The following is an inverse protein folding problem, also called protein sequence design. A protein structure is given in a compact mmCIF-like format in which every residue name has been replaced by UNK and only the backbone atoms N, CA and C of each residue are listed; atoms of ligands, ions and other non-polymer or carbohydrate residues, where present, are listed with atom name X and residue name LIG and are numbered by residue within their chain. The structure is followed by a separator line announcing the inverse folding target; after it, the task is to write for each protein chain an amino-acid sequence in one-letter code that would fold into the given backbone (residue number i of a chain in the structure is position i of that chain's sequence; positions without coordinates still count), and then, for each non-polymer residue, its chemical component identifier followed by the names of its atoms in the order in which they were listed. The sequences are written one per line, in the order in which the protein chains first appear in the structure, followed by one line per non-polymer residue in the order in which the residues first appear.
data_IF_812396708293
#
_entry.id   IF_812396708293
#
_cell.length_a   1.000
_cell.length_b   1.000
_cell.length_c   1.000
_cell.angle_alpha   90.00
_cell.angle_beta   90.00
_cell.angle_gamma   90.00
#
_symmetry.space_group_name_H-M   'P 1'
#
loop_
_entity.id
_entity.type
_entity.pdbx_description
1 polymer ?
#
# COMPACT_ATOMS: atom_id res chain seq x y z
N UNK A 1 54.40 54.50 33.01
CA UNK A 1 53.42 54.95 32.10
C UNK A 1 52.91 53.53 31.34
N UNK A 2 52.60 51.95 31.23
CA UNK A 2 52.78 51.45 29.83
C UNK A 2 50.93 51.73 29.23
N UNK A 3 51.23 52.01 28.38
CA UNK A 3 49.60 52.30 27.66
C UNK A 3 49.38 50.63 26.95
N UNK A 4 47.94 50.11 27.49
CA UNK A 4 47.45 49.50 27.37
C UNK A 4 47.03 48.95 25.67
N UNK A 5 47.67 48.59 24.69
CA UNK A 5 47.10 48.08 23.37
C UNK A 5 45.63 47.21 23.96
N UNK A 6 44.70 47.26 23.16
CA UNK A 6 43.52 46.38 23.47
C UNK A 6 43.21 45.99 21.95
N UNK A 7 43.52 44.59 21.39
CA UNK A 7 42.73 43.93 20.55
C UNK A 7 41.52 43.85 19.85
N UNK A 8 41.35 44.10 18.78
CA UNK A 8 39.90 44.28 18.03
C UNK A 8 39.42 43.22 17.99
N UNK A 9 38.48 43.02 17.92
CA UNK A 9 37.72 40.95 18.39
C UNK A 9 36.40 41.40 16.94
N UNK A 10 36.64 40.76 15.97
CA UNK A 10 36.36 40.67 14.97
C UNK A 10 35.08 39.21 15.03
N UNK A 11 34.25 39.55 15.08
CA UNK A 11 32.88 38.99 15.51
C UNK A 11 32.63 38.60 13.96
N UNK A 12 32.94 37.25 13.27
CA UNK A 12 32.21 36.29 12.44
C UNK A 12 30.82 36.09 12.80
N UNK A 13 29.87 37.00 11.95
CA UNK A 13 29.03 36.82 12.31
C UNK A 13 28.42 35.42 11.08
N UNK A 14 27.99 34.25 11.82
CA UNK A 14 27.62 33.00 10.94
C UNK A 14 26.05 33.34 10.32
N UNK A 15 26.05 33.89 9.55
CA UNK A 15 24.01 33.46 9.18
C UNK A 15 23.72 31.83 8.85
N UNK A 16 23.22 31.18 10.06
CA UNK A 16 22.95 29.85 9.65
C UNK A 16 21.74 30.32 9.00
N UNK A 17 21.03 29.91 7.61
CA UNK A 17 20.49 29.44 7.03
C UNK A 17 19.43 28.16 7.15
N UNK A 18 18.57 28.62 8.14
CA UNK A 18 17.28 27.43 8.66
C UNK A 18 16.36 27.58 7.32
N UNK A 19 16.89 26.38 6.24
CA UNK A 19 15.69 26.01 5.33
C UNK A 19 14.87 25.14 5.91
N UNK A 20 13.60 25.59 6.15
CA UNK A 20 12.58 24.22 6.69
C UNK A 20 12.22 23.30 5.37
N UNK A 21 12.77 21.91 5.59
CA UNK A 21 12.77 21.14 5.08
C UNK A 21 11.12 20.69 5.01
N UNK A 22 10.61 21.72 3.82
CA UNK A 22 9.11 21.13 3.64
C UNK A 22 8.61 20.04 2.98
N UNK A 23 8.44 18.52 4.07
CA UNK A 23 8.32 17.76 4.07
C UNK A 23 7.05 17.16 3.17
N UNK A 24 7.29 16.83 1.45
CA UNK A 24 6.31 16.82 0.88
C UNK A 24 5.56 15.07 1.34
N UNK A 25 4.05 15.88 1.46
CA UNK A 25 3.67 14.27 2.02
C UNK A 25 3.57 13.39 0.50
N UNK A 26 3.98 12.35 0.07
CA UNK A 26 3.19 11.68 -1.14
C UNK A 26 2.05 11.51 -1.28
N UNK A 27 1.74 11.47 -2.69
CA UNK A 27 -0.22 11.45 -2.91
C UNK A 27 -0.55 9.62 -1.75
N UNK A 28 -1.77 10.02 -1.39
CA UNK A 28 -2.34 8.77 -0.75
C UNK A 28 -2.30 8.10 -1.92
N UNK A 29 -2.19 6.87 -2.02
CA UNK A 29 -2.32 5.72 -2.81
C UNK A 29 -3.61 4.99 -2.46
N UNK A 30 -4.39 4.00 -3.16
CA UNK A 30 -4.94 3.22 -2.87
C UNK A 30 -4.96 2.42 -3.92
N UNK A 31 -5.21 0.74 -2.91
CA UNK A 31 -4.83 -0.52 -3.87
C UNK A 31 -6.59 -1.02 -4.31
N UNK A 32 -6.92 -0.75 -5.57
CA UNK A 32 -8.19 -1.35 -5.90
C UNK A 32 -8.47 -2.79 -6.08
N UNK A 33 -8.24 -3.81 -5.60
CA UNK A 33 -8.82 -4.99 -6.36
C UNK A 33 -10.35 -5.47 -6.92
N UNK A 34 -10.46 -5.59 -8.69
CA UNK A 34 -11.20 -6.47 -9.06
C UNK A 34 -11.60 -7.63 -9.10
N UNK A 35 -12.89 -8.29 -7.91
CA UNK A 35 -13.08 -9.57 -7.56
C UNK A 35 -14.18 -9.75 -8.11
N UNK A 36 -14.55 -11.34 -9.07
CA UNK A 36 -15.33 -11.71 -9.44
C UNK A 36 -15.90 -13.40 -9.20
N UNK A 37 -17.09 -13.15 -8.42
CA UNK A 37 -16.90 -14.75 -7.75
C UNK A 37 -18.18 -15.11 -8.64
N UNK A 38 -18.93 -16.20 -8.91
CA UNK A 38 -20.31 -16.80 -9.30
C UNK A 38 -20.80 -15.70 -10.16
N UNK A 39 -20.42 -14.92 -10.87
CA UNK A 39 -20.45 -14.05 -12.30
C UNK A 39 -20.77 -12.77 -11.45
N UNK A 40 -20.79 -12.70 -10.40
CA UNK A 40 -21.09 -11.08 -9.34
C UNK A 40 -19.39 -10.55 -9.38
N UNK A 41 -19.10 -9.35 -9.73
CA UNK A 41 -17.86 -8.58 -9.99
C UNK A 41 -18.11 -7.79 -8.43
N UNK A 42 -17.09 -7.14 -7.78
CA UNK A 42 -16.95 -5.93 -7.02
C UNK A 42 -15.62 -5.68 -7.04
N UNK A 43 -15.44 -3.85 -6.52
CA UNK A 43 -13.98 -3.22 -6.13
C UNK A 43 -14.08 -3.74 -4.84
N UNK A 44 -12.76 -4.16 -4.20
CA UNK A 44 -12.09 -4.45 -2.63
C UNK A 44 -11.20 -3.35 -2.99
N UNK A 45 -11.00 -2.26 -1.96
CA UNK A 45 -9.90 -1.89 -1.74
C UNK A 45 -9.12 -1.68 -0.62
N UNK A 46 -8.32 -1.13 -0.48
CA UNK A 46 -7.23 -0.82 0.74
C UNK A 46 -6.59 0.44 0.53
N UNK A 47 -6.39 0.99 1.57
CA UNK A 47 -5.47 1.99 2.35
C UNK A 47 -3.80 1.89 2.96
N UNK A 48 -3.17 2.50 2.94
CA UNK A 48 -1.99 1.80 3.60
C UNK A 48 -2.33 1.57 4.72
N UNK A 49 -1.70 1.09 5.69
CA UNK A 49 -1.46 0.58 7.04
C UNK A 49 -0.40 0.34 7.50
N UNK A 50 -0.39 0.66 9.07
CA UNK A 50 0.85 0.79 9.75
C UNK A 50 1.58 -0.76 9.79
N UNK A 51 0.40 -1.27 10.10
CA UNK A 51 0.32 -2.76 10.72
C UNK A 51 -0.40 -3.85 9.88
N UNK A 52 0.33 -4.80 9.31
CA UNK A 52 -0.64 -5.78 8.90
C UNK A 52 -1.89 -7.18 9.23
N UNK A 53 -1.56 -6.73 10.94
CA UNK A 53 -2.36 -7.63 11.64
C UNK A 53 -3.72 -7.04 11.88
N UNK A 54 -3.68 -5.65 11.90
CA UNK A 54 -4.80 -4.98 12.05
C UNK A 54 -6.01 -5.02 10.80
N UNK A 55 -5.67 -5.62 9.70
CA UNK A 55 -6.30 -5.56 7.82
C UNK A 55 -7.59 -6.73 8.26
N UNK A 56 -8.76 -6.15 8.17
CA UNK A 56 -9.77 -7.25 8.43
C UNK A 56 -10.24 -8.14 6.73
N UNK A 57 -10.60 -9.19 7.02
CA UNK A 57 -10.99 -10.21 5.71
C UNK A 57 -12.05 -9.61 4.82
N UNK A 58 -12.22 -9.67 4.45
CA UNK A 58 -13.95 -9.43 3.56
C UNK A 58 -14.32 -10.48 2.76
N UNK A 59 -15.59 -10.60 3.10
CA UNK A 59 -15.83 -11.92 2.60
C UNK A 59 -16.94 -11.65 1.20
N UNK A 60 -16.34 -12.83 -0.28
CA UNK A 60 -16.92 -12.83 -1.45
C UNK A 60 -17.76 -13.98 -1.36
N UNK A 61 -18.68 -13.88 -1.48
CA UNK A 61 -19.93 -14.61 -1.46
C UNK A 61 -19.70 -15.62 -0.72
N UNK A 62 -20.02 -17.21 -0.62
CA UNK A 62 -20.03 -18.06 0.30
C UNK A 62 -18.85 -18.40 0.66
N UNK A 63 -18.21 -18.79 -0.08
CA UNK A 63 -16.94 -19.34 -0.07
C UNK A 63 -15.45 -19.24 0.46
N UNK A 64 -15.28 -17.85 -0.33
CA UNK A 64 -14.14 -17.02 -0.20
C UNK A 64 -14.07 -16.25 0.85
N UNK A 65 -13.05 -15.52 1.39
CA UNK A 65 -12.65 -14.52 2.50
C UNK A 65 -11.63 -13.70 1.51
N UNK A 66 -11.57 -12.47 1.26
CA UNK A 66 -10.32 -11.60 0.38
C UNK A 66 -9.68 -10.57 1.85
N UNK A 67 -8.33 -10.63 1.36
CA UNK A 67 -7.92 -9.36 2.38
C UNK A 67 -6.48 -9.21 1.53
N UNK A 68 -6.52 -7.51 1.38
CA UNK A 68 -5.54 -6.85 1.12
C UNK A 68 -5.02 -6.17 1.87
N UNK A 69 -3.47 -6.51 2.17
CA UNK A 69 -2.91 -5.60 3.04
C UNK A 69 -1.51 -4.82 2.16
N UNK A 70 -1.82 -3.36 2.69
CA UNK A 70 -0.87 -2.63 1.71
C UNK A 70 -0.74 -1.93 2.73
N UNK A 71 1.45 -2.04 2.25
CA UNK A 71 1.91 -1.21 3.64
C UNK A 71 3.30 -0.49 2.35
N UNK A 72 2.99 1.00 2.49
CA UNK A 72 3.55 1.60 1.72
C UNK A 72 5.19 2.28 2.03
N UNK A 73 5.14 1.83 3.84
CA UNK A 73 6.32 2.15 5.01
C UNK A 73 6.18 1.37 5.92
N UNK A 74 7.66 1.33 6.28
CA UNK A 74 9.24 1.58 5.95
C UNK A 74 9.49 0.85 4.35
N UNK A 75 10.46 1.83 3.77
CA UNK A 75 10.34 1.40 2.88
C UNK A 75 11.27 -0.09 2.24
N UNK A 76 11.60 -0.70 3.16
CA UNK A 76 12.26 -2.37 3.65
C UNK A 76 11.05 -3.14 3.52
N UNK A 77 9.63 -2.59 3.99
CA UNK A 77 8.67 -3.36 4.58
C UNK A 77 8.04 -3.36 3.52
N UNK A 78 7.77 -2.19 2.55
CA UNK A 78 6.81 -1.85 1.44
C UNK A 78 6.26 -2.79 0.79
N UNK A 79 5.09 -3.60 0.61
CA UNK A 79 4.67 -4.42 -0.05
C UNK A 79 3.23 -4.43 -0.01
N UNK A 80 2.58 -4.88 -0.88
CA UNK A 80 1.13 -5.31 -1.42
C UNK A 80 1.12 -6.99 -1.33
N UNK A 81 0.11 -6.91 -0.28
CA UNK A 81 -0.13 -8.47 -0.06
C UNK A 81 -1.35 -8.54 -0.03
N UNK A 82 -2.15 -9.59 -1.34
CA UNK A 82 -3.34 -9.85 -1.91
C UNK A 82 -3.51 -11.36 -0.85
N UNK A 83 -4.22 -11.78 -0.12
CA UNK A 83 -4.71 -13.10 0.35
C UNK A 83 -6.26 -13.96 0.09
N UNK A 84 -6.01 -15.16 -0.51
CA UNK A 84 -7.51 -16.01 -0.67
C UNK A 84 -8.11 -16.82 0.03
N UNK A 85 -8.38 -16.47 1.41
CA UNK A 85 -8.66 -17.70 1.94
C UNK A 85 -9.82 -18.37 1.51
N UNK A 86 -10.42 -19.86 1.93
CA UNK A 86 -11.67 -20.61 2.13
C UNK A 86 -12.34 -20.20 3.21
N UNK A 87 -13.51 -19.61 3.12
CA UNK A 87 -14.58 -19.67 4.55
C UNK A 87 -15.04 -20.91 4.93
N UNK A 88 -14.54 -21.89 5.80
CA UNK A 88 -14.47 -23.23 6.37
C UNK A 88 -15.33 -22.99 7.48
N UNK A 89 -15.53 -24.35 8.33
CA UNK A 89 -16.24 -24.39 9.42
C UNK A 89 -15.56 -24.72 10.45
N UNK A 90 -14.24 -25.05 9.87
CA UNK A 90 -13.09 -25.17 10.64
C UNK A 90 -12.39 -23.97 10.82
N UNK A 91 -12.80 -22.63 10.53
CA UNK A 91 -11.95 -21.39 10.38
C UNK A 91 -10.85 -21.12 9.33
N UNK A 92 -10.97 -19.82 8.51
CA UNK A 92 -10.55 -19.23 7.44
C UNK A 92 -9.27 -20.19 7.01
N UNK A 93 -9.35 -20.67 5.81
CA UNK A 93 -7.90 -21.52 5.42
C UNK A 93 -7.41 -20.58 4.19
N UNK A 94 -6.21 -20.09 4.41
CA UNK A 94 -5.36 -19.61 3.24
C UNK A 94 -5.12 -20.79 2.06
N UNK A 95 -4.94 -20.28 0.67
CA UNK A 95 -5.72 -20.92 -0.32
C UNK A 95 -4.83 -20.11 -1.74
N UNK A 96 -4.59 -19.40 -1.45
CA UNK A 96 -3.76 -17.76 -2.19
C UNK A 96 -2.83 -16.90 -1.74
N UNK A 97 -1.97 -16.90 -1.98
CA UNK A 97 -1.33 -15.32 -1.36
C UNK A 97 -0.15 -14.83 -2.27
N UNK A 98 -0.44 -13.94 -3.04
CA UNK A 98 0.38 -13.21 -3.80
C UNK A 98 1.33 -11.72 -3.21
N UNK A 99 2.45 -11.56 -3.15
CA UNK A 99 3.33 -10.78 -2.80
C UNK A 99 3.76 -9.97 -3.84
N UNK A 100 3.81 -8.27 -3.39
CA UNK A 100 4.15 -7.63 -4.87
C UNK A 100 4.96 -6.40 -4.08
N UNK A 101 6.00 -6.33 -4.65
CA UNK A 101 7.17 -4.98 -4.02
C UNK A 101 6.32 -3.38 -4.40
N UNK A 102 6.38 -2.61 -3.20
CA UNK A 102 5.58 -1.23 -3.59
C UNK A 102 7.06 -0.44 -3.76
N UNK A 103 6.94 0.69 -4.94
CA UNK A 103 5.93 0.71 -5.93
C UNK A 103 6.07 -0.48 -6.55
N UNK A 104 5.07 -1.22 -6.92
CA UNK A 104 5.15 -2.02 -8.24
C UNK A 104 5.54 -2.21 -10.04
N UNK A 105 6.36 -2.73 -10.21
CA UNK A 105 6.76 -2.23 -11.50
C UNK A 105 6.24 -1.76 -12.29
N UNK A 106 6.30 -0.97 -13.12
CA UNK A 106 5.42 -0.25 -14.22
C UNK A 106 4.69 -0.95 -15.16
N UNK A 107 3.11 -1.31 -14.60
CA UNK A 107 2.58 -1.87 -15.52
C UNK A 107 2.40 -1.59 -16.72
N UNK A 108 2.99 -0.91 -17.30
CA UNK A 108 2.54 -0.16 -18.83
C UNK A 108 1.70 -0.98 -20.00
N UNK A 109 0.82 -0.36 -19.79
CA UNK A 109 -0.72 -0.76 -20.76
C UNK A 109 -0.89 -2.80 -20.14
N UNK A 110 -0.88 -3.00 -19.22
CA UNK A 110 -1.79 -4.07 -18.56
C UNK A 110 -3.33 -3.86 -18.26
N UNK A 111 -3.85 -4.43 -19.23
CA UNK A 111 -5.66 -4.69 -18.70
C UNK A 111 -5.74 -5.07 -17.14
N UNK A 112 -5.02 -5.68 -16.30
CA UNK A 112 -5.27 -5.96 -15.24
C UNK A 112 -3.96 -5.98 -13.94
N UNK A 113 -3.98 -4.41 -14.62
CA UNK A 113 -3.02 -4.12 -13.15
C UNK A 113 -1.53 -4.74 -13.14
N UNK A 114 -1.45 -4.60 -11.76
CA UNK A 114 0.17 -5.11 -11.08
C UNK A 114 0.23 -6.76 -10.82
N UNK A 115 -1.13 -7.29 -10.79
CA UNK A 115 -0.85 -8.82 -10.11
C UNK A 115 -1.06 -9.30 -11.64
N UNK A 116 -1.82 -8.70 -12.34
CA UNK A 116 -2.41 -9.56 -13.75
C UNK A 116 -3.48 -9.96 -13.21
N UNK A 117 -4.25 -10.79 -14.31
CA UNK A 117 -5.74 -11.60 -13.85
C UNK A 117 -5.37 -13.06 -13.00
N UNK A 118 -5.75 -13.12 -11.89
CA UNK A 118 -5.64 -14.49 -11.41
C UNK A 118 -6.62 -15.10 -11.17
N UNK A 119 -6.53 -16.29 -10.67
CA UNK A 119 -7.98 -16.96 -10.88
C UNK A 119 -7.47 -18.32 -9.75
N UNK A 120 -8.42 -18.30 -8.85
CA UNK A 120 -8.29 -19.47 -7.60
C UNK A 120 -9.53 -19.96 -6.73
N UNK A 121 -8.89 -21.52 -6.74
CA UNK A 121 -9.96 -22.39 -6.70
C UNK A 121 -10.40 -22.68 -5.28
N UNK A 122 -11.24 -23.27 -4.77
CA UNK A 122 -11.65 -23.55 -3.43
C UNK A 122 -12.15 -25.08 -3.64
N UNK A 123 -10.94 -25.94 -3.37
CA UNK A 123 -11.20 -27.29 -2.89
C UNK A 123 -12.22 -28.23 -3.15
N UNK A 124 -13.53 -27.43 -2.00
CA UNK A 124 -13.96 -28.61 -1.73
C UNK A 124 -15.46 -28.23 -1.59
N UNK A 125 -15.45 -26.86 -2.88
CA UNK A 125 -17.01 -26.89 -3.13
C UNK A 125 -16.96 -26.07 -4.52
N UNK A 126 -15.65 -26.56 -4.89
CA UNK A 126 -15.65 -25.95 -6.49
C UNK A 126 -15.96 -24.46 -6.77
N UNK A 127 -15.48 -23.78 -6.21
CA UNK A 127 -15.67 -22.55 -6.49
C UNK A 127 -14.40 -21.99 -7.00
N UNK A 128 -15.14 -20.86 -7.89
CA UNK A 128 -13.36 -20.24 -8.45
C UNK A 128 -13.88 -18.57 -8.22
N UNK A 129 -12.83 -18.14 -7.56
CA UNK A 129 -12.97 -16.54 -7.51
C UNK A 129 -11.45 -16.52 -8.52
N UNK A 130 -11.90 -14.74 -9.28
CA UNK A 130 -11.04 -14.25 -10.48
C UNK A 130 -10.77 -13.19 -9.72
N UNK A 131 -9.40 -12.40 -9.83
CA UNK A 131 -9.19 -11.05 -9.76
C UNK A 131 -7.78 -10.48 -9.98
N UNK A 132 -8.17 -9.09 -9.97
CA UNK A 132 -6.98 -8.63 -10.11
C UNK A 132 -6.43 -7.02 -9.72
N UNK A 133 -5.71 -6.46 -9.27
CA UNK A 133 -5.80 -5.21 -8.66
C UNK A 133 -4.41 -4.15 -9.22
N UNK A 134 -5.57 -3.42 -8.75
CA UNK A 134 -4.45 -1.93 -9.81
C UNK A 134 -3.79 -1.00 -8.57
N UNK A 135 -3.06 0.18 -8.66
CA UNK A 135 -3.38 1.54 -8.16
C UNK A 135 -3.86 2.48 -8.82
N UNK A 136 -4.71 3.30 -7.92
CA UNK A 136 -5.74 4.69 -8.28
C UNK A 136 -4.66 5.67 -7.11
N UNK A 137 -4.83 7.24 -7.28
CA UNK A 137 -4.98 8.17 -6.38
C UNK A 137 -6.21 7.91 -5.55
N UNK A 138 -5.54 8.25 -4.14
CA UNK A 138 -7.13 8.38 -2.99
C UNK A 138 -7.76 9.42 -3.41
N UNK A 139 -9.06 9.36 -3.90
CA UNK A 139 -10.27 9.82 -3.97
C UNK A 139 -9.87 11.11 -3.28
N UNK A 140 -9.93 12.33 -3.83
CA UNK A 140 -9.48 13.57 -3.31
C UNK A 140 -8.26 14.24 -3.38
N UNK A 141 -7.67 13.75 -4.51
CA UNK A 141 -6.43 14.53 -5.04
C UNK A 141 -6.05 15.17 -5.93
N UNK A 142 -7.69 15.15 -6.89
CA UNK A 142 -8.07 16.08 -7.73
C UNK A 142 -8.47 17.64 -7.53
N UNK A 143 -7.83 18.22 -6.80
CA UNK A 143 -8.45 19.91 -6.40
C UNK A 143 -7.33 20.54 -6.10
N UNK A 144 -6.00 20.82 -6.89
CA UNK A 144 -5.19 21.90 -6.07
C UNK A 144 -4.39 22.90 -7.59
#
# INVERSE_FOLDING_TARGET
MPAHRRLIATHLLLCGSLCPQLAMSAPAETVGCHVTYGGASRLVEARPVASPYSVPVTEIGSYFLFRIVFQNEPAELAAIKVYVLAARDNGPTPIHQATHPYPPPAAKHSLYGFTGLNHVYESLRDGELQYWCGLAPAAGAEES
#
